data_IF_618560091907
#
_entry.id   IF_618560091907
#
_cell.length_a   1.000
_cell.length_b   1.000
_cell.length_c   1.000
_cell.angle_alpha   90.00
_cell.angle_beta   90.00
_cell.angle_gamma   90.00
#
_symmetry.space_group_name_H-M   'P 1'
#
loop_
_entity.id
_entity.type
_entity.pdbx_description
1 polymer ?
#
# COMPACT_ATOMS: atom_id res chain seq x y z
N UNK A 1 9.42 -18.07 29.03
CA UNK A 1 7.88 -17.78 28.42
C UNK A 1 8.14 -16.42 27.80
N UNK A 2 7.78 -16.15 26.90
CA UNK A 2 8.60 -14.99 26.13
C UNK A 2 6.85 -14.37 25.83
N UNK A 3 6.80 -13.16 26.14
CA UNK A 3 5.92 -12.53 25.98
C UNK A 3 5.38 -12.57 24.86
N UNK A 4 4.24 -12.97 24.13
CA UNK A 4 3.64 -12.98 23.09
C UNK A 4 2.89 -12.01 22.42
N UNK A 5 3.20 -10.27 22.98
CA UNK A 5 2.51 -9.37 22.86
C UNK A 5 2.45 -8.59 21.45
N UNK A 6 3.89 -8.78 20.95
CA UNK A 6 4.43 -7.78 19.88
C UNK A 6 4.01 -8.69 18.79
N UNK A 7 3.38 -8.31 18.27
CA UNK A 7 3.42 -8.14 16.52
C UNK A 7 4.16 -8.20 15.55
N UNK A 8 4.26 -9.02 14.66
CA UNK A 8 5.59 -8.74 13.47
C UNK A 8 5.50 -7.09 13.06
N UNK A 9 6.68 -6.51 12.37
CA UNK A 9 6.21 -4.79 12.11
C UNK A 9 5.72 -4.76 10.69
N UNK A 10 5.11 -4.02 10.68
CA UNK A 10 4.74 -3.18 9.49
C UNK A 10 5.32 -1.70 8.73
N UNK A 11 6.19 -1.97 8.04
CA UNK A 11 6.90 -1.19 7.14
C UNK A 11 6.22 -0.03 6.52
N UNK A 12 5.53 1.22 6.77
CA UNK A 12 5.25 1.96 5.67
C UNK A 12 6.07 3.22 4.90
N UNK A 13 6.49 3.19 3.88
CA UNK A 13 7.52 4.00 3.62
C UNK A 13 9.15 3.21 3.79
N UNK A 14 10.18 3.67 2.67
CA UNK A 14 10.12 4.79 2.16
C UNK A 14 10.03 4.87 0.89
N UNK A 15 9.45 3.89 0.27
CA UNK A 15 8.74 3.71 -1.12
C UNK A 15 7.33 4.03 -1.27
N UNK A 16 7.10 4.89 -0.92
CA UNK A 16 5.90 5.69 -1.30
C UNK A 16 5.97 7.43 -2.09
N UNK A 17 4.52 7.46 -2.69
CA UNK A 17 4.44 9.38 -3.24
C UNK A 17 4.74 9.76 -2.71
N UNK A 18 5.89 10.69 -2.98
CA UNK A 18 6.22 12.54 -2.54
C UNK A 18 4.78 13.26 -2.53
N UNK A 19 4.30 13.28 -3.27
CA UNK A 19 2.58 13.98 -3.56
C UNK A 19 1.86 13.68 -2.22
N UNK A 20 1.97 12.09 -2.20
CA UNK A 20 1.25 12.07 -1.09
C UNK A 20 1.57 11.47 0.10
N UNK A 21 3.01 12.14 0.83
CA UNK A 21 3.60 12.02 1.69
C UNK A 21 2.91 12.00 3.14
N UNK A 22 2.00 12.78 3.16
CA UNK A 22 1.01 12.86 4.61
C UNK A 22 2.28 13.07 5.88
N UNK A 23 2.57 12.73 7.11
CA UNK A 23 3.08 13.04 7.88
C UNK A 23 4.83 12.17 7.82
N UNK A 24 5.11 11.25 6.55
CA UNK A 24 6.34 10.88 6.32
C UNK A 24 7.61 11.95 5.97
N UNK A 25 7.98 12.30 6.83
CA UNK A 25 9.14 13.42 6.15
C UNK A 25 9.88 13.10 5.04
N UNK A 26 9.80 14.22 3.99
CA UNK A 26 10.42 14.15 2.54
C UNK A 26 11.92 13.78 2.39
N UNK A 27 12.35 14.17 3.35
CA UNK A 27 13.83 13.39 2.89
C UNK A 27 14.01 12.21 3.10
N UNK A 28 13.35 11.35 3.56
CA UNK A 28 13.25 9.81 4.00
C UNK A 28 12.86 9.25 2.87
N UNK A 29 11.99 9.78 1.87
CA UNK A 29 11.51 9.16 0.91
C UNK A 29 12.43 8.20 -0.24
N UNK A 30 11.84 7.13 -0.84
CA UNK A 30 12.91 6.88 -1.46
C UNK A 30 12.20 6.15 -2.70
N UNK A 31 13.08 6.02 -4.14
CA UNK A 31 12.86 5.89 -4.90
C UNK A 31 13.42 4.06 -5.48
N UNK A 32 13.06 3.05 -5.92
CA UNK A 32 13.40 1.85 -6.21
C UNK A 32 14.70 1.62 -6.97
N UNK A 33 15.04 2.85 -7.65
CA UNK A 33 16.19 2.91 -9.08
C UNK A 33 16.24 1.95 -9.91
N UNK A 34 17.37 1.03 -10.38
CA UNK A 34 17.68 0.53 -11.65
C UNK A 34 17.17 -1.07 -11.35
N UNK A 35 17.48 -1.32 -10.18
CA UNK A 35 17.50 -2.75 -9.20
C UNK A 35 16.60 -2.61 -8.08
N UNK A 36 14.77 -2.70 -8.08
CA UNK A 36 14.07 -2.53 -7.03
C UNK A 36 14.54 -3.91 -6.06
N UNK A 37 14.59 -5.04 -6.17
CA UNK A 37 15.05 -5.95 -5.22
C UNK A 37 16.44 -5.57 -4.73
N UNK A 38 17.52 -5.13 -5.10
CA UNK A 38 18.65 -4.94 -4.18
C UNK A 38 18.54 -3.73 -3.16
N UNK A 39 17.75 -2.31 -3.95
CA UNK A 39 17.40 -1.65 -3.18
C UNK A 39 16.59 -1.38 -1.75
N UNK A 40 15.44 -2.67 -1.97
CA UNK A 40 15.19 -3.11 -0.77
C UNK A 40 15.51 -3.78 -0.08
N UNK A 41 16.55 -4.72 -0.60
CA UNK A 41 17.55 -5.55 0.64
C UNK A 41 18.70 -4.29 1.58
N UNK A 42 19.08 -3.36 0.53
CA UNK A 42 19.56 -2.26 1.36
C UNK A 42 18.85 -1.49 1.74
N UNK A 43 17.95 -0.96 1.52
CA UNK A 43 16.73 -0.25 2.69
C UNK A 43 16.24 -0.75 4.02
N UNK A 44 15.62 -2.58 3.59
CA UNK A 44 15.04 -3.24 5.10
C UNK A 44 16.14 -4.44 5.53
N UNK A 45 17.64 -4.36 5.26
CA UNK A 45 17.76 -5.26 5.52
C UNK A 45 16.89 -7.01 5.97
N UNK A 46 17.40 -7.31 7.10
CA UNK A 46 16.46 -8.54 7.51
C UNK A 46 15.21 -7.97 7.67
N UNK A 47 14.36 -8.70 6.83
CA UNK A 47 12.64 -8.49 7.16
C UNK A 47 12.10 -9.79 7.58
N UNK A 48 12.74 -10.20 8.71
CA UNK A 48 11.93 -12.06 9.10
C UNK A 48 10.75 -11.02 10.17
N UNK A 49 11.30 -9.67 10.97
CA UNK A 49 9.96 -9.69 11.89
C UNK A 49 8.55 -8.84 11.11
N UNK A 50 9.39 -8.35 9.87
CA UNK A 50 8.21 -7.58 9.19
C UNK A 50 7.54 -8.70 8.21
N UNK A 51 5.77 -8.48 8.44
CA UNK A 51 4.52 -8.63 7.95
C UNK A 51 3.80 -8.31 7.02
N UNK A 52 4.17 -6.71 6.94
CA UNK A 52 3.62 -5.86 6.10
C UNK A 52 4.68 -4.77 5.51
N UNK A 53 4.20 -4.05 4.38
CA UNK A 53 5.06 -3.66 3.72
C UNK A 53 4.04 -2.53 3.36
N UNK A 54 3.92 -0.85 3.55
CA UNK A 54 3.19 0.18 2.39
C UNK A 54 4.26 0.17 0.67
N UNK A 55 3.83 0.32 -0.29
CA UNK A 55 4.18 0.86 -1.41
C UNK A 55 3.54 1.49 -1.88
N UNK A 56 4.17 2.73 -2.67
CA UNK A 56 3.23 3.89 -3.73
C UNK A 56 3.22 2.74 -5.17
N UNK A 57 2.04 2.17 -5.37
CA UNK A 57 2.31 1.41 -7.00
C UNK A 57 2.87 2.63 -7.98
N UNK A 58 2.53 3.64 -8.78
CA UNK A 58 2.73 4.21 -9.48
C UNK A 58 4.62 4.18 -9.59
N UNK A 59 5.21 4.20 -8.60
CA UNK A 59 6.90 4.17 -8.48
C UNK A 59 7.23 3.12 -9.55
N UNK A 60 8.30 3.56 -10.47
CA UNK A 60 8.89 2.84 -11.25
C UNK A 60 9.66 2.03 -10.62
N UNK A 61 9.33 0.48 -11.12
CA UNK A 61 9.97 -0.94 -10.41
C UNK A 61 9.04 -1.34 -9.10
N UNK A 62 7.70 -0.60 -9.09
CA UNK A 62 6.97 -0.62 -8.10
C UNK A 62 6.91 -2.25 -8.02
N UNK A 63 5.99 -2.74 -9.58
CA UNK A 63 5.27 -4.17 -9.88
C UNK A 63 6.81 -5.45 -9.05
N UNK A 64 8.33 -5.26 -9.73
CA UNK A 64 9.24 -6.14 -8.90
C UNK A 64 9.10 -6.37 -8.01
N UNK A 65 9.16 -4.61 -7.01
CA UNK A 65 9.62 -4.83 -5.24
C UNK A 65 8.02 -5.65 -4.95
N UNK A 66 6.52 -5.58 -5.15
CA UNK A 66 5.90 -6.10 -5.12
C UNK A 66 5.45 -7.20 -4.86
N UNK A 67 6.01 -8.04 -6.37
CA UNK A 67 6.42 -9.53 -6.24
C UNK A 67 7.24 -10.32 -5.06
N UNK A 68 8.34 -9.62 -5.53
CA UNK A 68 9.43 -10.22 -4.63
C UNK A 68 9.01 -10.13 -3.06
N UNK A 69 8.45 -9.02 -2.65
CA UNK A 69 7.86 -9.13 -1.29
C UNK A 69 6.85 -10.45 -1.13
N UNK A 70 6.30 -10.20 -2.12
CA UNK A 70 5.04 -10.94 -1.58
C UNK A 70 5.51 -12.61 -2.26
N UNK A 71 6.37 -13.12 -2.78
CA UNK A 71 7.21 -14.23 -2.77
C UNK A 71 7.91 -14.61 -1.28
N UNK A 72 8.25 -13.36 -0.80
CA UNK A 72 8.44 -13.73 0.74
C UNK A 72 7.98 -13.51 2.07
N UNK A 73 6.49 -13.83 1.20
CA UNK A 73 5.14 -14.06 2.18
C UNK A 73 5.20 -12.54 2.76
N UNK A 74 5.62 -11.44 2.38
CA UNK A 74 4.98 -10.21 3.03
C UNK A 74 3.61 -10.00 2.32
N UNK A 75 2.78 -9.40 3.24
CA UNK A 75 1.53 -8.44 3.13
C UNK A 75 2.03 -7.39 2.13
N UNK A 76 1.94 -7.08 0.93
CA UNK A 76 2.19 -5.52 0.53
C UNK A 76 0.68 -4.81 0.77
N UNK A 77 0.88 -3.22 1.05
CA UNK A 77 -0.07 -2.94 1.33
C UNK A 77 -0.15 -1.46 0.21
N UNK A 78 -1.09 -0.76 -0.10
CA UNK A 78 -0.95 -0.07 -1.40
C UNK A 78 -1.23 1.48 -0.34
N UNK A 79 -0.80 2.54 -0.54
CA UNK A 79 -1.07 3.73 -0.07
C UNK A 79 -0.39 4.89 0.19
N UNK A 80 -0.60 5.75 0.63
CA UNK A 80 0.81 6.99 0.59
C UNK A 80 0.43 7.32 -1.30
N UNK A 81 0.24 7.21 -2.09
CA UNK A 81 -0.33 6.95 -3.37
C UNK A 81 -0.75 7.93 -4.01
N UNK A 82 -0.56 8.10 -5.33
CA UNK A 82 -1.00 9.59 -6.40
C UNK A 82 -1.44 8.30 -7.48
N UNK A 83 -1.50 7.17 -7.39
CA UNK A 83 -1.65 6.00 -8.34
C UNK A 83 -3.59 6.18 -9.01
N UNK A 84 -3.75 6.36 -10.82
CA UNK A 84 -4.62 6.06 -10.80
C UNK A 84 -4.81 4.26 -10.83
N UNK A 85 -5.99 3.60 -11.18
CA UNK A 85 -7.07 2.15 -10.92
C UNK A 85 -5.78 0.99 -11.59
N UNK A 86 -5.47 1.86 -12.82
CA UNK A 86 -4.39 0.58 -14.01
C UNK A 86 -3.14 0.28 -12.45
N UNK A 87 -2.86 1.35 -12.03
CA UNK A 87 -1.28 1.25 -11.42
C UNK A 87 -1.68 0.06 -10.18
N UNK A 88 -2.88 0.05 -9.94
CA UNK A 88 -3.70 -0.36 -8.60
C UNK A 88 -3.64 -1.85 -8.95
N UNK A 89 -4.37 -1.73 -10.13
CA UNK A 89 -4.27 -3.41 -10.55
C UNK A 89 -3.25 -4.00 -10.65
N UNK A 90 -2.21 -3.48 -11.66
CA UNK A 90 -0.92 -4.06 -11.39
C UNK A 90 -0.27 -4.40 -10.55
N UNK A 91 -0.84 -3.75 -9.76
CA UNK A 91 0.35 -4.12 -8.14
C UNK A 91 -0.67 -5.23 -7.31
N UNK A 92 -1.72 -5.45 -8.07
CA UNK A 92 -2.67 -6.26 -6.99
C UNK A 92 -1.91 -7.66 -7.99
N UNK A 93 -2.11 -7.90 -9.11
CA UNK A 93 -1.58 -8.63 -9.76
C UNK A 93 -0.22 -9.04 -10.04
N UNK A 94 0.51 -7.99 -9.21
CA UNK A 94 1.86 -8.72 -8.72
C UNK A 94 1.84 -8.99 -7.47
N UNK A 95 0.80 -9.17 -6.67
CA UNK A 95 0.64 -9.40 -5.45
C UNK A 95 0.12 -8.92 -4.26
N UNK A 96 -0.13 -7.69 -4.66
CA UNK A 96 -0.53 -6.61 -3.24
C UNK A 96 -1.83 -7.28 -3.27
N UNK A 97 -2.41 -7.00 -1.96
CA UNK A 97 -3.70 -7.39 -1.28
C UNK A 97 -4.49 -6.51 0.20
N UNK A 98 -3.61 -5.51 -0.04
CA UNK A 98 -4.33 -4.47 1.02
C UNK A 98 -4.08 -3.14 0.76
N UNK A 99 -5.04 -2.34 0.82
CA UNK A 99 -4.71 -0.77 1.40
C UNK A 99 -4.24 -0.18 2.47
N UNK A 100 -3.59 0.90 2.71
CA UNK A 100 -3.33 1.30 3.65
C UNK A 100 -4.36 2.63 4.11
N UNK A 101 -4.70 2.61 5.35
CA UNK A 101 -5.47 3.89 5.23
C UNK A 101 -6.61 4.25 4.27
N UNK A 102 -7.36 3.61 3.75
CA UNK A 102 -8.52 4.53 2.64
C UNK A 102 -8.93 5.57 2.64
N UNK A 103 -8.64 6.16 1.55
CA UNK A 103 -9.29 8.04 1.34
C UNK A 103 -8.00 8.37 2.33
N UNK A 104 -7.28 8.12 2.63
CA UNK A 104 -5.93 9.07 3.58
C UNK A 104 -4.89 8.76 2.48
N UNK A 105 -4.33 10.31 2.38
CA UNK A 105 -2.64 10.43 1.87
C UNK A 105 -2.93 9.66 0.47
N UNK A 106 -4.04 9.27 -0.70
CA UNK A 106 -4.20 8.90 -1.60
C UNK A 106 -5.04 9.97 -2.50
N UNK A 107 -4.94 9.34 -3.89
CA UNK A 107 -5.91 10.21 -4.64
C UNK A 107 -7.68 10.43 -4.10
N UNK A 108 -8.71 11.30 -4.57
CA UNK A 108 -9.61 10.73 -4.37
C UNK A 108 -10.63 10.38 -5.27
N UNK A 109 -11.59 9.21 -5.32
CA UNK A 109 -12.33 8.74 -6.06
C UNK A 109 -12.98 9.69 -6.99
N UNK A 110 -12.77 9.41 -8.28
CA UNK A 110 -13.40 10.12 -9.62
C UNK A 110 -13.82 8.83 -10.42
N UNK A 111 -14.72 9.72 -10.64
CA UNK A 111 -16.04 8.77 -12.12
C UNK A 111 -15.08 8.04 -13.19
N UNK A 112 -14.41 8.91 -13.46
CA UNK A 112 -13.36 8.54 -14.65
C UNK A 112 -12.33 7.58 -14.71
N UNK A 113 -11.61 7.90 -13.32
CA UNK A 113 -10.79 6.97 -12.81
C UNK A 113 -10.72 7.03 -10.90
N UNK A 114 -11.30 6.18 -11.05
CA UNK A 114 -11.50 5.75 -9.41
C UNK A 114 -10.03 5.40 -8.63
N UNK A 115 -9.13 5.66 -9.08
CA UNK A 115 -8.22 5.43 -8.39
C UNK A 115 -7.96 4.42 -7.47
N UNK A 116 -6.81 4.17 -6.61
CA UNK A 116 -6.85 3.26 -5.52
C UNK A 116 -8.12 2.80 -4.92
N UNK A 117 -9.11 3.61 -5.05
CA UNK A 117 -10.35 3.34 -3.94
C UNK A 117 -11.10 2.32 -4.91
N UNK A 118 -11.15 2.55 -6.09
CA UNK A 118 -11.58 1.57 -7.30
C UNK A 118 -11.06 -0.08 -7.25
N UNK A 119 -10.39 0.19 -6.26
CA UNK A 119 -9.50 -1.23 -6.46
C UNK A 119 -10.82 -1.87 -5.40
N UNK A 120 -11.61 -1.51 -4.77
CA UNK A 120 -12.77 -2.33 -4.03
C UNK A 120 -14.04 -3.35 -4.81
N UNK A 121 -13.84 -2.37 -6.08
CA UNK A 121 -14.80 -2.54 -6.71
C UNK A 121 -14.32 -3.17 -8.65
N UNK A 122 -13.35 -3.04 -8.50
CA UNK A 122 -12.54 -3.47 -9.81
C UNK A 122 -12.77 -5.07 -10.35
N UNK A 123 -13.10 -5.31 -11.58
CA UNK A 123 -13.65 -6.45 -12.59
C UNK A 123 -12.08 -7.58 -12.42
N UNK A 124 -11.12 -6.25 -12.66
CA UNK A 124 -10.09 -7.55 -13.16
C UNK A 124 -8.82 -7.64 -11.63
N UNK A 125 -9.39 -7.79 -10.89
CA UNK A 125 -9.20 -8.47 -9.69
C UNK A 125 -9.43 -9.94 -9.49
N UNK A 126 -10.44 -10.37 -10.63
CA UNK A 126 -10.96 -11.42 -10.64
C UNK A 126 -11.44 -12.10 -9.49
N UNK A 127 -10.90 -13.30 -8.76
CA UNK A 127 -11.25 -13.89 -7.59
C UNK A 127 -10.14 -12.93 -6.56
N UNK A 128 -9.46 -12.35 -6.58
CA UNK A 128 -8.36 -12.07 -5.17
C UNK A 128 -9.04 -10.73 -4.38
N UNK A 129 -9.31 -11.26 -3.63
CA UNK A 129 -9.80 -10.03 -2.11
C UNK A 129 -8.90 -9.23 -2.08
N UNK A 130 -9.01 -7.80 -1.77
CA UNK A 130 -8.41 -6.63 -1.04
C UNK A 130 -8.67 -6.27 0.10
N UNK A 131 -8.24 -6.23 1.14
CA UNK A 131 -8.44 -5.87 2.43
C UNK A 131 -7.95 -4.14 2.39
N UNK A 132 -8.57 -3.49 3.04
CA UNK A 132 -8.28 -2.31 3.43
C UNK A 132 -8.53 -2.04 5.04
N UNK A 133 -7.81 -1.25 5.45
CA UNK A 133 -7.39 -0.26 7.03
C UNK A 133 -8.11 1.08 6.43
N UNK A 134 -9.09 1.16 7.76
CA UNK A 134 -9.85 2.38 8.13
C UNK A 134 -10.25 3.24 9.32
N UNK A 135 -9.43 4.50 9.15
CA UNK A 135 -9.56 5.12 10.20
C UNK A 135 -11.12 5.50 10.91
N UNK A 136 -11.65 4.78 11.62
CA UNK A 136 -13.00 5.27 12.12
C UNK A 136 -12.79 6.33 12.95
N UNK A 137 -12.24 7.60 13.56
CA UNK A 137 -12.45 8.15 14.75
C UNK A 137 -13.58 9.53 14.12
N UNK A 138 -13.88 9.62 12.91
CA UNK A 138 -14.56 10.45 12.75
C UNK A 138 -13.69 11.90 11.99
N UNK A 139 -12.50 11.85 12.38
CA UNK A 139 -11.74 13.05 11.89
C UNK A 139 -10.88 12.88 10.41
N UNK A 140 -10.52 11.54 10.66
CA UNK A 140 -9.83 11.11 9.50
C UNK A 140 -10.42 10.75 8.67
N UNK A 141 -11.81 10.20 8.73
CA UNK A 141 -12.52 9.93 7.64
C UNK A 141 -14.58 9.98 8.01
N UNK A 142 -15.21 10.91 7.86
CA UNK A 142 -16.38 11.27 7.99
C UNK A 142 -16.90 9.79 8.12
N UNK A 143 -18.22 9.88 8.67
CA UNK A 143 -19.56 8.64 8.75
C UNK A 143 -19.84 8.42 7.70
N UNK A 144 -20.46 9.14 6.83
CA UNK A 144 -20.93 8.90 5.19
C UNK A 144 -19.62 8.02 4.64
N UNK A 145 -18.32 8.41 4.50
CA UNK A 145 -17.20 7.70 3.95
C UNK A 145 -17.25 6.17 4.50
N UNK A 146 -17.31 6.33 5.83
CA UNK A 146 -17.40 4.54 6.73
C UNK A 146 -18.22 3.86 5.83
N UNK A 147 -19.70 4.52 5.80
CA UNK A 147 -20.69 3.44 5.26
C UNK A 147 -20.41 3.35 3.90
N UNK A 148 -19.88 4.53 2.97
CA UNK A 148 -19.66 3.77 1.89
C UNK A 148 -18.80 2.71 1.88
N UNK A 149 -17.49 2.87 2.59
CA UNK A 149 -16.95 1.49 2.59
C UNK A 149 -17.19 0.16 3.15
N UNK A 150 -17.72 0.48 3.82
CA UNK A 150 -18.24 -1.34 4.78
C UNK A 150 -19.28 -1.56 3.57
N UNK A 151 -20.02 -1.34 2.44
CA UNK A 151 -20.55 -1.65 1.81
C UNK A 151 -20.47 -2.83 0.41
#
# INVERSE_FOLDING_TARGET
MVCRFICRAHVEGPFISPDKKGCHPRKHIRNFGEDPVKTLKEVYGNMENVCMVTIAPELEGSEAAIRYLADKGKLVSLGHSSAGLVAGEKAVAAGARAITHLFNAMNSYHHRDPCLIGLLTSKMLGNRTIHYGIISDGIHTHDSALRLAYR
#
